data_IF_889033951244
#
_entry.id   IF_889033951244
#
_cell.length_a   1.000
_cell.length_b   1.000
_cell.length_c   1.000
_cell.angle_alpha   90.00
_cell.angle_beta   90.00
_cell.angle_gamma   90.00
#
_symmetry.space_group_name_H-M   'P 1'
#
loop_
_entity.id
_entity.type
_entity.pdbx_description
1 polymer ?
#
# COMPACT_ATOMS: atom_id res chain seq x y z
N UNK A 1 8.09 -30.45 4.89
CA UNK A 1 8.78 -29.74 5.76
C UNK A 1 10.00 -28.92 5.54
N UNK A 2 10.47 -27.70 6.53
CA UNK A 2 11.67 -27.22 6.31
C UNK A 2 12.33 -27.03 7.69
N UNK A 3 13.57 -26.98 8.31
CA UNK A 3 14.36 -26.76 9.18
C UNK A 3 14.82 -25.14 9.12
N UNK A 4 14.60 -24.81 10.52
CA UNK A 4 15.58 -23.40 11.30
C UNK A 4 16.69 -23.81 10.92
N UNK A 5 17.77 -22.81 9.95
CA UNK A 5 19.11 -23.08 10.02
C UNK A 5 20.07 -22.54 11.20
N UNK A 6 19.04 -21.64 12.71
CA UNK A 6 19.65 -21.43 13.84
C UNK A 6 19.43 -22.32 14.29
N UNK A 7 17.98 -22.78 15.16
CA UNK A 7 17.92 -23.88 16.20
C UNK A 7 17.56 -25.78 15.45
N UNK A 8 17.76 -25.53 14.23
CA UNK A 8 17.82 -26.98 13.63
C UNK A 8 16.43 -27.30 13.60
N UNK A 9 15.31 -26.96 14.60
CA UNK A 9 14.20 -27.37 14.67
C UNK A 9 13.12 -27.35 13.27
N UNK A 10 12.71 -28.72 13.03
CA UNK A 10 11.85 -28.74 11.40
C UNK A 10 10.64 -28.32 12.40
N UNK A 11 9.60 -27.93 10.89
CA UNK A 11 8.30 -27.62 10.97
C UNK A 11 7.53 -27.25 9.76
N UNK A 12 6.59 -27.52 9.67
CA UNK A 12 5.67 -27.11 8.05
C UNK A 12 5.16 -25.89 8.39
N UNK A 13 5.46 -25.15 9.75
CA UNK A 13 5.30 -23.65 9.59
C UNK A 13 6.56 -22.51 9.35
N UNK A 14 7.92 -23.44 8.81
CA UNK A 14 8.72 -22.93 8.26
C UNK A 14 9.06 -22.63 6.62
N UNK A 15 9.35 -21.51 6.33
CA UNK A 15 9.07 -20.84 5.03
C UNK A 15 10.72 -21.65 4.67
N UNK A 16 9.88 -22.62 3.09
CA UNK A 16 11.20 -23.19 2.92
C UNK A 16 12.88 -22.01 2.10
N UNK A 17 12.30 -20.95 1.99
CA UNK A 17 13.01 -20.02 1.47
C UNK A 17 13.77 -19.21 2.50
N UNK A 18 13.14 -18.47 3.65
CA UNK A 18 13.46 -17.95 4.68
C UNK A 18 13.97 -18.99 5.62
N UNK A 19 13.98 -20.28 5.73
CA UNK A 19 14.75 -21.09 6.50
C UNK A 19 14.94 -21.07 7.71
N UNK A 20 13.93 -19.76 8.86
CA UNK A 20 14.17 -19.32 10.05
C UNK A 20 12.35 -19.51 10.99
N UNK A 21 12.83 -20.25 12.16
CA UNK A 21 11.48 -20.01 12.63
C UNK A 21 11.03 -18.69 14.06
N UNK A 22 9.72 -18.75 13.79
CA UNK A 22 9.30 -16.76 14.09
C UNK A 22 10.13 -17.24 16.01
N UNK A 23 10.25 -18.19 16.31
CA UNK A 23 11.45 -18.29 17.82
C UNK A 23 12.78 -17.30 17.15
N UNK A 24 13.08 -17.97 16.70
CA UNK A 24 15.01 -18.07 16.58
C UNK A 24 14.74 -16.41 15.44
N UNK A 25 13.84 -15.54 14.83
CA UNK A 25 13.55 -14.66 14.35
C UNK A 25 13.09 -13.46 15.75
N UNK A 26 12.65 -13.54 16.96
CA UNK A 26 12.43 -12.63 17.79
C UNK A 26 12.83 -12.52 18.69
N UNK A 27 14.33 -13.59 19.42
CA UNK A 27 14.73 -14.14 19.72
C UNK A 27 16.67 -14.11 19.13
N UNK A 28 16.50 -13.76 18.45
CA UNK A 28 17.99 -14.34 17.86
C UNK A 28 18.31 -13.18 16.87
N UNK A 29 17.40 -11.90 16.76
CA UNK A 29 17.53 -11.76 15.51
C UNK A 29 18.56 -10.75 15.07
N UNK A 30 19.78 -10.85 15.63
CA UNK A 30 20.71 -10.05 15.49
C UNK A 30 21.65 -10.83 14.57
N UNK A 31 21.35 -11.95 15.01
CA UNK A 31 22.63 -13.72 13.91
C UNK A 31 21.49 -13.79 13.40
N UNK A 32 20.51 -13.20 13.19
CA UNK A 32 19.54 -14.24 12.15
C UNK A 32 19.36 -12.97 10.56
N UNK A 33 19.63 -11.67 11.28
CA UNK A 33 19.26 -10.58 10.43
C UNK A 33 19.84 -10.81 9.40
N UNK A 34 21.23 -11.54 8.73
CA UNK A 34 22.12 -11.50 7.44
C UNK A 34 21.32 -12.10 6.41
N UNK A 35 21.09 -13.25 7.22
CA UNK A 35 20.31 -14.57 5.93
C UNK A 35 18.65 -13.81 5.53
N UNK A 36 17.84 -12.21 6.82
CA UNK A 36 16.80 -11.75 6.32
C UNK A 36 17.25 -11.50 5.53
N UNK A 37 18.13 -10.48 5.44
CA UNK A 37 18.32 -9.20 4.37
C UNK A 37 18.82 -9.99 2.65
N UNK A 38 19.65 -11.08 2.69
CA UNK A 38 19.94 -11.65 1.68
C UNK A 38 18.87 -12.07 0.95
N UNK A 39 17.99 -12.79 1.22
CA UNK A 39 16.40 -13.18 1.33
C UNK A 39 15.47 -12.30 0.05
N UNK A 40 15.25 -10.93 0.90
CA UNK A 40 14.82 -9.75 0.51
C UNK A 40 15.97 -9.42 -0.65
N UNK A 41 17.05 -9.53 -0.65
CA UNK A 41 17.83 -8.67 -1.66
C UNK A 41 17.82 -9.83 -3.09
N UNK A 42 17.91 -10.82 -2.95
CA UNK A 42 17.75 -12.01 -3.83
C UNK A 42 16.56 -11.87 -4.87
N UNK A 43 15.69 -11.31 -3.95
CA UNK A 43 13.62 -11.42 -3.99
C UNK A 43 13.37 -10.49 -5.02
N UNK A 44 14.26 -8.98 -5.10
CA UNK A 44 14.38 -8.26 -5.76
C UNK A 44 15.20 -7.86 -6.67
N UNK A 45 16.32 -8.16 -6.41
CA UNK A 45 17.34 -8.25 -7.83
C UNK A 45 17.03 -8.59 -8.92
N UNK A 46 15.96 -10.08 -9.12
CA UNK A 46 15.74 -10.34 -10.08
C UNK A 46 14.63 -9.83 -10.65
N UNK A 47 14.02 -8.44 -10.43
CA UNK A 47 13.05 -7.47 -10.96
C UNK A 47 14.13 -6.10 -11.06
N UNK A 48 15.82 -6.04 -10.80
CA UNK A 48 15.91 -4.92 -11.33
C UNK A 48 15.88 -3.91 -10.03
N UNK A 49 15.42 -4.47 -8.52
CA UNK A 49 14.98 -3.48 -8.08
C UNK A 49 16.00 -3.65 -7.04
N UNK A 50 16.17 -2.11 -6.02
CA UNK A 50 17.31 -2.30 -5.09
C UNK A 50 16.72 -3.43 -4.31
N UNK A 51 18.23 -3.95 -3.80
CA UNK A 51 17.83 -5.06 -2.44
C UNK A 51 17.84 -4.26 -1.44
N UNK A 52 18.32 -2.91 -0.66
CA UNK A 52 17.83 -2.17 0.09
C UNK A 52 17.55 -0.84 0.06
N UNK A 53 17.04 -0.07 0.87
CA UNK A 53 17.02 1.71 0.85
C UNK A 53 18.37 1.91 0.47
N UNK A 54 18.48 3.12 -0.37
CA UNK A 54 19.52 3.64 -0.86
C UNK A 54 19.65 4.70 0.21
N UNK A 55 21.53 4.65 0.96
CA UNK A 55 21.93 5.71 1.77
C UNK A 55 23.02 6.59 1.49
N UNK A 56 22.94 6.70 0.41
CA UNK A 56 24.17 7.80 0.00
C UNK A 56 24.33 9.16 0.59
N UNK A 57 25.47 9.25 0.99
CA UNK A 57 25.46 10.18 2.43
C UNK A 57 25.25 11.81 1.56
N UNK A 58 25.85 11.98 0.40
CA UNK A 58 25.71 13.31 -0.47
C UNK A 58 24.37 12.88 -1.60
N UNK A 59 23.01 12.28 -0.85
CA UNK A 59 21.92 11.65 -1.95
C UNK A 59 20.85 12.31 -1.69
N UNK A 60 20.11 13.27 -2.26
CA UNK A 60 18.86 13.65 -2.52
C UNK A 60 17.49 12.46 -1.91
N UNK A 61 17.10 13.06 -0.33
CA UNK A 61 16.41 12.77 0.24
C UNK A 61 14.78 12.34 -0.23
N UNK A 62 14.46 11.02 -0.08
CA UNK A 62 12.99 10.93 -0.58
C UNK A 62 12.01 10.76 0.67
N UNK A 63 11.27 11.33 1.14
CA UNK A 63 10.36 11.57 1.99
C UNK A 63 9.08 11.35 2.25
N UNK A 64 8.94 10.44 0.79
CA UNK A 64 7.57 9.92 0.97
C UNK A 64 7.38 8.69 1.52
N UNK A 65 7.57 7.72 2.12
CA UNK A 65 7.69 6.82 3.29
C UNK A 65 9.13 6.34 3.89
N UNK A 66 8.18 5.29 4.70
CA UNK A 66 9.56 5.23 5.57
C UNK A 66 10.47 4.39 5.49
N UNK A 67 11.12 4.43 4.45
CA UNK A 67 12.29 4.41 3.49
C UNK A 67 13.50 4.84 3.26
N UNK A 68 12.68 6.49 3.64
CA UNK A 68 13.63 7.44 3.88
C UNK A 68 14.93 7.76 2.97
N UNK A 69 14.79 7.03 1.78
CA UNK A 69 16.07 6.85 0.47
C UNK A 69 16.68 7.88 0.38
N UNK A 70 17.77 7.98 0.50
CA UNK A 70 19.19 8.88 -0.09
C UNK A 70 19.80 8.30 -1.05
N UNK A 71 19.38 9.30 -2.52
CA UNK A 71 19.69 8.43 -3.41
C UNK A 71 20.86 9.69 -4.18
N UNK A 72 22.47 8.94 -4.01
CA UNK A 72 23.05 9.24 -5.04
C UNK A 72 22.41 9.68 -6.38
N UNK A 73 23.41 10.46 -7.54
CA UNK A 73 23.28 10.44 -8.65
C UNK A 73 23.22 9.00 -9.63
N UNK A 74 21.54 9.33 -10.33
CA UNK A 74 21.42 7.45 -11.27
C UNK A 74 21.04 6.75 -10.22
N UNK A 75 20.84 6.97 -9.33
CA UNK A 75 20.44 6.05 -7.63
C UNK A 75 19.15 6.06 -8.19
N UNK A 76 18.11 4.57 -8.27
CA UNK A 76 17.41 4.30 -7.99
C UNK A 76 16.36 4.07 -6.46
N UNK A 77 15.70 4.76 -5.71
CA UNK A 77 14.66 4.83 -4.62
C UNK A 77 14.19 3.06 -4.37
N UNK A 78 13.77 2.60 -3.41
CA UNK A 78 13.59 1.14 -2.71
C UNK A 78 12.28 1.01 -3.71
N UNK A 79 11.31 1.41 -4.16
CA UNK A 79 10.00 1.87 -4.49
C UNK A 79 10.26 1.37 -6.06
N UNK A 80 11.37 1.22 -6.90
CA UNK A 80 11.60 1.13 -8.05
C UNK A 80 11.34 2.66 -8.97
N UNK A 81 10.67 3.35 -8.34
CA UNK A 81 9.71 4.12 -9.09
C UNK A 81 10.78 5.83 -9.13
N UNK A 82 11.50 5.92 -8.24
CA UNK A 82 11.97 7.47 -7.71
C UNK A 82 13.80 7.13 -8.33
N UNK A 83 13.86 7.97 -8.96
CA UNK A 83 15.63 8.22 -9.40
C UNK A 83 16.12 9.01 -9.40
N UNK A 84 17.00 9.66 -8.42
CA UNK A 84 18.02 10.72 -8.39
C UNK A 84 18.72 10.90 -9.80
N UNK A 85 18.36 12.05 -10.39
CA UNK A 85 18.27 12.37 -12.26
C UNK A 85 19.65 14.12 -12.25
N UNK A 86 20.52 13.77 -11.85
CA UNK A 86 21.62 15.62 -11.49
C UNK A 86 20.87 16.05 -10.68
N UNK A 87 20.19 15.59 -9.77
CA UNK A 87 20.08 16.45 -8.16
C UNK A 87 18.58 16.99 -8.77
N UNK A 88 17.62 15.86 -8.78
CA UNK A 88 16.43 16.07 -9.04
C UNK A 88 15.44 14.80 -8.89
N UNK A 89 14.44 14.52 -8.36
CA UNK A 89 13.72 13.21 -8.16
C UNK A 89 13.00 13.39 -9.82
N UNK A 90 13.46 12.47 -10.49
CA UNK A 90 12.44 11.91 -11.48
C UNK A 90 11.68 10.98 -11.11
N UNK A 91 9.92 10.79 -11.32
CA UNK A 91 9.52 10.18 -11.37
C UNK A 91 7.92 10.36 -11.43
N UNK A 92 6.89 9.61 -11.17
CA UNK A 92 5.47 9.40 -11.14
C UNK A 92 5.46 11.29 -10.83
N UNK A 93 4.29 11.77 -11.12
CA UNK A 93 4.18 13.40 -10.58
C UNK A 93 2.68 13.09 -10.35
N UNK A 94 2.54 14.30 -9.20
CA UNK A 94 0.62 14.61 -9.16
C UNK A 94 0.01 14.23 -11.03
N UNK A 95 0.41 14.62 -12.26
CA UNK A 95 0.03 14.60 -13.06
C UNK A 95 0.06 13.18 -14.19
N UNK A 96 1.08 11.91 -13.61
CA UNK A 96 1.61 11.10 -14.69
C UNK A 96 1.73 9.83 -13.18
N UNK A 97 0.93 8.36 -13.40
CA UNK A 97 1.26 7.57 -12.29
C UNK A 97 1.02 6.02 -13.45
N UNK A 98 2.03 5.74 -12.76
CA UNK A 98 2.01 3.90 -13.36
C UNK A 98 1.22 3.13 -12.89
N UNK A 99 -0.12 2.46 -12.99
CA UNK A 99 -1.04 2.14 -12.73
C UNK A 99 -1.91 1.18 -13.54
N UNK A 100 -3.07 0.18 -13.65
CA UNK A 100 -3.61 -0.37 -14.54
C UNK A 100 -5.00 -0.10 -13.28
N UNK A 101 -6.32 -0.21 -14.24
CA UNK A 101 -7.71 -0.07 -12.96
C UNK A 101 -8.44 -0.92 -14.23
N UNK A 102 -9.34 -1.15 -13.44
CA UNK A 102 -11.01 -2.55 -13.80
C UNK A 102 -11.93 -2.15 -12.76
N UNK A 103 -12.95 -2.25 -13.60
CA UNK A 103 -14.08 -2.20 -12.88
C UNK A 103 -15.02 -3.53 -12.22
N UNK A 104 -15.31 -3.10 -11.04
CA UNK A 104 -15.07 -4.31 -9.56
C UNK A 104 -16.59 -4.43 -9.52
N UNK A 105 -17.77 -5.11 -9.84
CA UNK A 105 -18.80 -4.67 -9.36
C UNK A 105 -19.27 -4.94 -7.52
N UNK A 106 -20.47 -4.04 -7.59
CA UNK A 106 -20.58 -4.08 -6.03
C UNK A 106 -21.55 -4.95 -5.77
N UNK A 107 -21.25 -5.57 -4.64
CA UNK A 107 -20.24 -5.91 -3.49
C UNK A 107 -19.53 -6.78 -4.31
N UNK A 108 -17.78 -6.05 -4.05
CA UNK A 108 -16.77 -6.68 -4.24
C UNK A 108 -16.31 -7.83 -2.90
N UNK A 109 -15.28 -8.18 -3.30
CA UNK A 109 -14.39 -9.23 -2.39
C UNK A 109 -13.27 -8.36 -1.41
N UNK A 110 -13.71 -6.53 -1.45
CA UNK A 110 -12.81 -5.96 -0.87
C UNK A 110 -12.94 -6.33 0.53
N UNK A 111 -11.38 -5.68 1.42
CA UNK A 111 -11.09 -6.65 2.99
C UNK A 111 -12.23 -5.94 4.02
N UNK A 112 -12.83 -4.46 3.65
CA UNK A 112 -13.73 -3.63 4.38
C UNK A 112 -15.43 -3.72 3.54
N UNK A 113 -15.33 -4.78 3.08
CA UNK A 113 -16.94 -4.69 2.36
C UNK A 113 -17.71 -5.05 3.22
N UNK A 114 -18.08 -6.01 4.43
CA UNK A 114 -18.79 -6.26 5.67
C UNK A 114 -18.64 -4.72 6.62
N UNK A 115 -18.15 -3.59 6.25
CA UNK A 115 -18.49 -2.41 6.90
C UNK A 115 -18.22 -1.40 6.31
N UNK A 116 -18.29 -1.26 4.59
CA UNK A 116 -18.01 0.04 4.22
C UNK A 116 -19.52 0.24 3.57
N UNK A 117 -19.91 1.43 2.88
CA UNK A 117 -21.21 1.82 2.06
C UNK A 117 -21.59 1.29 1.08
N UNK A 118 -20.50 0.67 0.27
CA UNK A 118 -20.88 -0.23 -0.98
C UNK A 118 -21.37 -1.23 -0.89
N UNK A 119 -20.88 -2.49 0.26
CA UNK A 119 -21.25 -3.84 0.65
C UNK A 119 -22.11 -4.27 1.61
N UNK A 120 -22.29 -2.79 2.24
CA UNK A 120 -23.28 -3.04 3.33
C UNK A 120 -24.25 -1.84 3.44
N UNK A 121 -24.56 -1.30 2.85
CA UNK A 121 -25.12 0.25 2.98
C UNK A 121 -24.87 1.25 4.29
N UNK A 122 -23.50 0.97 5.16
CA UNK A 122 -23.15 1.65 6.15
C UNK A 122 -23.20 3.44 5.82
N UNK A 123 -23.60 4.13 6.55
CA UNK A 123 -23.95 5.68 6.00
C UNK A 123 -24.65 6.56 5.29
N UNK A 124 -25.96 5.23 4.73
CA UNK A 124 -27.24 5.54 3.92
C UNK A 124 -27.88 6.86 4.77
N UNK A 125 -28.47 7.81 4.08
CA UNK A 125 -28.23 8.30 2.51
C UNK A 125 -26.78 8.86 2.50
N UNK A 126 -26.76 9.34 3.18
CA UNK A 126 -25.08 10.07 3.13
C UNK A 126 -23.86 9.56 1.89
N UNK A 127 -23.51 8.52 2.33
CA UNK A 127 -22.42 7.89 1.96
C UNK A 127 -23.04 6.56 1.22
N UNK A 128 -24.16 6.00 1.34
CA UNK A 128 -24.23 4.79 0.36
C UNK A 128 -25.54 5.36 -0.58
N UNK A 129 -25.62 4.94 -1.71
CA UNK A 129 -26.36 4.48 -2.78
C UNK A 129 -28.37 3.97 -2.11
N UNK A 130 -27.99 2.92 -1.29
CA UNK A 130 -28.79 1.97 -0.65
C UNK A 130 -28.19 2.03 0.90
N UNK A 131 -29.83 1.17 1.42
CA UNK A 131 -29.72 0.76 2.70
C UNK A 131 -28.98 -0.52 3.00
N UNK A 132 -28.56 -1.29 1.72
CA UNK A 132 -27.88 -2.87 2.09
C UNK A 132 -26.89 -2.07 0.90
N UNK A 133 -26.59 -3.72 0.50
CA UNK A 133 -24.88 -3.83 -0.46
C UNK A 133 -25.58 -2.68 -1.99
N UNK A 134 -24.61 -2.52 -2.52
CA UNK A 134 -25.14 -1.63 -3.33
C UNK A 134 -24.95 -2.35 -4.81
N UNK A 135 -25.83 -3.13 -5.53
CA UNK A 135 -26.13 -3.44 -6.01
C UNK A 135 -26.12 -3.27 -7.22
N UNK A 136 -25.56 -3.21 -8.83
CA UNK A 136 -25.63 -2.33 -9.79
C UNK A 136 -24.66 -1.07 -9.73
N UNK A 137 -24.22 -1.17 -8.80
CA UNK A 137 -22.54 -0.10 -8.96
C UNK A 137 -21.42 -0.83 -8.37
N UNK A 138 -20.40 -0.37 -8.76
CA UNK A 138 -19.39 -0.74 -8.96
C UNK A 138 -17.79 0.25 -8.27
N UNK A 139 -17.35 -0.43 -8.08
CA UNK A 139 -15.54 0.60 -7.46
C UNK A 139 -14.97 0.40 -8.81
N UNK A 140 -14.23 1.52 -8.69
CA UNK A 140 -13.46 1.13 -9.90
C UNK A 140 -12.07 1.19 -8.38
N UNK A 141 -11.03 0.03 -9.00
CA UNK A 141 -10.21 -0.60 -8.56
C UNK A 141 -9.08 -0.07 -8.83
N UNK A 142 -8.35 0.26 -8.46
CA UNK A 142 -7.06 1.25 -9.45
C UNK A 142 -5.88 0.36 -8.80
N UNK A 143 -4.80 -0.26 -9.34
CA UNK A 143 -3.89 -1.27 -8.85
C UNK A 143 -2.46 -0.38 -9.34
N UNK A 144 -2.07 0.55 -8.59
CA UNK A 144 -0.43 1.25 -8.55
C UNK A 144 0.60 0.22 -8.76
N UNK A 145 1.28 0.59 -9.53
CA UNK A 145 2.51 -0.19 -9.82
C UNK A 145 3.93 0.35 -8.79
N UNK A 146 4.55 -0.51 -8.12
CA UNK A 146 5.28 -0.15 -7.44
C UNK A 146 4.93 -0.25 -5.73
N UNK A 147 5.94 -0.27 -5.13
CA UNK A 147 5.17 -0.58 -3.41
C UNK A 147 6.64 -0.42 -2.41
N UNK A 148 6.73 0.28 -1.36
CA UNK A 148 7.23 0.89 -0.48
C UNK A 148 8.03 -0.42 0.27
N UNK A 149 6.91 -1.37 0.16
CA UNK A 149 7.32 -2.78 1.01
C UNK A 149 8.15 -3.97 0.33
N UNK A 150 8.65 -5.15 0.77
CA UNK A 150 8.69 -6.27 -0.15
C UNK A 150 8.65 -7.66 0.69
N UNK A 151 6.91 -7.81 0.76
CA UNK A 151 6.45 -8.73 1.42
C UNK A 151 6.60 -9.59 0.70
N UNK A 152 6.95 -11.06 1.12
CA UNK A 152 7.44 -12.50 0.60
C UNK A 152 6.42 -13.05 0.16
N UNK A 153 5.49 -13.01 0.91
CA UNK A 153 4.49 -13.42 0.53
C UNK A 153 2.87 -12.76 0.13
N UNK A 154 3.78 -11.61 -1.10
CA UNK A 154 2.77 -11.05 -1.61
C UNK A 154 2.02 -11.27 -3.09
N UNK A 155 0.77 -11.35 -2.39
CA UNK A 155 -0.03 -11.84 -3.64
C UNK A 155 -0.42 -11.10 -5.23
N UNK A 156 0.14 -9.52 -4.58
CA UNK A 156 0.01 -9.07 -5.78
C UNK A 156 1.84 -8.54 -6.37
N UNK A 157 2.06 -10.02 -5.93
CA UNK A 157 4.10 -9.54 -6.57
C UNK A 157 4.05 -9.07 -8.08
N UNK A 158 3.19 -9.17 -8.73
CA UNK A 158 3.47 -8.85 -10.23
C UNK A 158 3.69 -7.38 -10.78
N UNK A 159 3.34 -6.53 -9.70
CA UNK A 159 3.70 -5.12 -9.37
C UNK A 159 4.83 -4.91 -9.62
N UNK A 160 6.22 -5.69 -9.43
CA UNK A 160 7.32 -5.58 -9.22
C UNK A 160 7.99 -5.82 -10.80
N UNK A 161 7.33 -6.75 -11.46
CA UNK A 161 7.13 -7.08 -13.08
C UNK A 161 7.01 -5.82 -13.96
N UNK A 162 5.86 -5.06 -13.31
CA UNK A 162 5.51 -3.73 -13.54
C UNK A 162 6.42 -2.54 -13.45
N UNK A 163 7.32 -2.37 -12.20
CA UNK A 163 8.56 -1.41 -12.37
C UNK A 163 9.47 -1.85 -13.03
N UNK A 164 9.81 -2.90 -13.51
CA UNK A 164 10.72 -3.38 -14.00
C UNK A 164 10.60 -3.08 -15.48
N UNK A 165 9.44 -3.33 -16.21
CA UNK A 165 8.65 -3.17 -16.94
C UNK A 165 9.86 -1.46 -18.02
N UNK A 166 11.14 -1.60 -19.07
CA UNK A 166 10.78 -0.52 -19.42
C UNK A 166 10.41 0.42 -20.31
N UNK A 167 8.76 -0.28 -20.56
CA UNK A 167 8.43 0.07 -22.10
C UNK A 167 7.09 0.27 -21.11
N UNK A 168 6.51 0.52 -19.58
CA UNK A 168 5.64 1.15 -18.93
C UNK A 168 4.92 2.17 -19.29
N UNK A 169 3.75 1.72 -19.72
CA UNK A 169 2.47 3.16 -20.11
C UNK A 169 2.31 4.32 -18.28
N UNK A 170 2.33 5.20 -18.46
CA UNK A 170 1.89 6.36 -17.77
C UNK A 170 1.34 6.74 -18.01
N UNK A 171 -0.08 7.00 -17.10
CA UNK A 171 -1.54 7.70 -17.08
C UNK A 171 -1.32 8.90 -16.89
N UNK A 172 -2.45 9.93 -16.84
CA UNK A 172 -2.85 11.17 -16.75
C UNK A 172 -3.58 10.97 -15.82
N UNK A 173 -3.86 11.82 -14.25
CA UNK A 173 -4.58 12.31 -13.30
C UNK A 173 -6.11 11.87 -14.18
N UNK A 174 -6.01 13.08 -15.01
CA UNK A 174 -7.38 13.15 -15.55
C UNK A 174 -8.08 12.00 -16.16
N UNK A 175 -7.05 11.54 -16.40
CA UNK A 175 -7.80 9.97 -17.35
C UNK A 175 -8.37 8.97 -16.36
N UNK A 176 -7.61 9.03 -15.34
CA UNK A 176 -8.22 7.66 -14.03
C UNK A 176 -8.96 8.61 -14.12
N UNK A 177 -9.37 9.71 -13.36
CA UNK A 177 -10.84 10.73 -13.00
C UNK A 177 -11.77 10.46 -13.90
N UNK A 178 -11.84 10.16 -14.88
CA UNK A 178 -12.50 10.40 -16.44
C UNK A 178 -12.94 9.25 -16.47
N UNK A 179 -11.91 7.98 -16.10
CA UNK A 179 -12.72 7.10 -15.73
C UNK A 179 -14.32 6.66 -14.76
N UNK A 180 -14.23 7.60 -14.58
CA UNK A 180 -15.71 7.54 -12.89
C UNK A 180 -17.02 7.81 -13.93
N UNK A 181 -17.84 6.76 -13.95
CA UNK A 181 -19.01 6.75 -15.15
C UNK A 181 -19.95 6.79 -14.22
N UNK A 182 -21.40 6.98 -14.29
CA UNK A 182 -22.70 7.10 -13.64
C UNK A 182 -22.83 6.16 -12.78
N UNK A 183 -22.28 4.63 -12.83
CA UNK A 183 -22.28 3.60 -11.79
C UNK A 183 -21.23 3.69 -11.04
N UNK A 184 -20.27 4.21 -11.20
CA UNK A 184 -19.02 4.11 -10.27
C UNK A 184 -19.55 5.18 -8.55
N UNK A 185 -19.64 4.33 -8.11
CA UNK A 185 -19.74 4.64 -6.48
C UNK A 185 -18.47 5.23 -5.71
N UNK A 186 -17.35 4.20 -6.16
CA UNK A 186 -16.33 4.26 -5.23
C UNK A 186 -14.61 4.20 -6.00
N UNK A 187 -14.09 4.94 -5.65
CA UNK A 187 -12.37 4.55 -6.17
C UNK A 187 -11.89 3.77 -5.26
N UNK A 188 -11.07 2.64 -5.14
CA UNK A 188 -10.02 2.06 -4.10
C UNK A 188 -8.77 2.55 -5.09
N UNK A 189 -7.66 2.67 -4.26
CA UNK A 189 -6.36 2.31 -4.19
C UNK A 189 -5.49 1.70 -3.44
N UNK A 190 -5.08 0.37 -4.61
CA UNK A 190 -4.32 -0.21 -3.71
C UNK A 190 -3.30 -0.71 -4.95
N UNK A 191 -2.67 -2.13 -5.18
CA UNK A 191 -2.02 -2.93 -6.05
C UNK A 191 -0.60 -3.28 -5.21
N UNK A 192 0.56 -2.44 -5.53
CA UNK A 192 1.78 -2.97 -5.20
C UNK A 192 1.55 -1.95 -3.83
N UNK A 193 1.62 -0.41 -4.08
CA UNK A 193 0.81 -0.16 -2.61
C UNK A 193 0.86 1.74 -3.48
N UNK A 194 -0.22 2.26 -2.93
CA UNK A 194 -0.47 3.73 -3.54
C UNK A 194 0.64 4.74 -2.59
N UNK A 195 1.39 4.86 -1.86
CA UNK A 195 2.40 5.35 -1.21
C UNK A 195 3.44 6.02 -2.07
N UNK A 196 4.04 5.20 -3.21
CA UNK A 196 4.91 5.51 -3.65
C UNK A 196 5.12 6.28 -5.06
N UNK A 197 2.99 6.49 -5.30
CA UNK A 197 2.49 7.39 -6.19
C UNK A 197 1.20 8.41 -5.75
N UNK A 198 1.41 8.84 -4.04
CA UNK A 198 0.20 9.11 -3.20
C UNK A 198 0.30 10.62 -3.91
N UNK A 199 0.91 11.20 -4.95
CA UNK A 199 0.50 12.67 -5.42
C UNK A 199 -0.17 12.43 -6.66
N UNK A 200 -0.04 11.77 -7.56
CA UNK A 200 -0.99 11.24 -8.37
C UNK A 200 -2.61 10.96 -8.05
N UNK A 201 -2.38 9.82 -7.06
CA UNK A 201 -3.85 9.32 -6.38
C UNK A 201 -4.60 10.19 -5.80
N UNK A 202 -4.10 11.26 -5.60
CA UNK A 202 -4.25 12.44 -4.72
C UNK A 202 -5.14 13.42 -5.74
N UNK A 203 -4.58 13.83 -6.70
CA UNK A 203 -4.84 14.72 -7.65
C UNK A 203 -5.79 14.22 -8.36
N UNK A 204 -6.20 12.53 -8.83
CA UNK A 204 -6.87 11.85 -9.23
C UNK A 204 -8.52 11.94 -8.81
N UNK A 205 -8.18 11.68 -7.62
CA UNK A 205 -9.26 11.87 -6.15
C UNK A 205 -9.92 13.06 -6.61
N UNK A 206 -9.40 14.20 -6.39
CA UNK A 206 -9.69 15.69 -6.11
C UNK A 206 -10.34 15.96 -7.78
N UNK A 207 -9.73 15.68 -8.35
CA UNK A 207 -10.76 15.60 -10.23
C UNK A 207 -11.88 14.77 -10.22
N UNK A 208 -11.54 13.32 -10.18
CA UNK A 208 -12.79 12.77 -9.80
C UNK A 208 -14.00 13.47 -8.92
N UNK A 209 -13.43 13.67 -7.66
CA UNK A 209 -14.73 14.82 -6.78
C UNK A 209 -15.29 15.54 -6.91
N UNK A 210 -14.48 16.37 -8.14
CA UNK A 210 -14.64 17.65 -8.36
C UNK A 210 -16.00 17.69 -9.63
N UNK A 211 -15.62 16.52 -10.67
CA UNK A 211 -16.32 16.33 -11.91
C UNK A 211 -18.09 15.37 -11.44
N UNK A 212 -17.74 15.03 -10.07
CA UNK A 212 -18.54 14.40 -9.80
C UNK A 212 -19.71 14.65 -8.27
N UNK A 213 -19.81 16.07 -8.03
CA UNK A 213 -20.60 16.77 -6.99
C UNK A 213 -21.73 16.39 -6.49
N UNK A 214 -22.38 16.15 -7.40
CA UNK A 214 -24.34 15.67 -7.21
C UNK A 214 -24.45 14.80 -6.96
N UNK A 215 -23.51 13.81 -6.18
CA UNK A 215 -23.80 11.97 -6.42
C UNK A 215 -22.25 11.19 -5.20
N UNK A 216 -22.73 10.95 -4.88
CA UNK A 216 -21.98 9.57 -3.77
C UNK A 216 -20.37 9.43 -4.91
N UNK A 217 -19.57 9.72 -4.35
CA UNK A 217 -18.35 9.02 -4.74
C UNK A 217 -17.64 8.94 -4.00
N UNK A 218 -17.31 8.11 -3.19
CA UNK A 218 -16.17 7.29 -2.02
C UNK A 218 -14.94 6.97 -2.40
N UNK A 219 -13.79 8.09 -1.62
CA UNK A 219 -12.19 7.52 -1.90
C UNK A 219 -11.75 6.69 -0.75
N UNK A 220 -11.32 5.73 -1.22
CA UNK A 220 -11.03 4.68 -0.34
C UNK A 220 -9.51 4.11 -0.69
N UNK A 221 -8.45 3.43 0.18
CA UNK A 221 -7.33 3.12 0.11
C UNK A 221 -6.62 2.10 0.80
N UNK A 222 -6.29 0.85 0.24
CA UNK A 222 -5.74 -0.08 0.60
C UNK A 222 -4.36 -0.25 0.89
N UNK A 223 -3.29 -0.20 2.19
CA UNK A 223 -2.39 0.12 2.29
C UNK A 223 -1.52 -0.36 3.48
N UNK A 224 -0.32 -0.21 2.89
CA UNK A 224 0.91 -0.82 4.32
C UNK A 224 1.00 0.44 5.36
N UNK A 225 0.51 1.43 5.29
CA UNK A 225 0.45 2.55 5.83
C UNK A 225 1.88 3.26 6.39
N UNK A 226 2.66 2.72 5.49
CA UNK A 226 3.91 3.02 5.77
C UNK A 226 4.58 5.08 4.88
N UNK A 227 3.87 5.54 4.46
CA UNK A 227 3.75 6.95 4.33
C UNK A 227 4.35 7.96 5.11
N UNK A 228 4.80 8.90 4.79
CA UNK A 228 4.81 9.92 5.42
C UNK A 228 3.83 10.94 5.96
N UNK A 229 3.41 10.87 7.39
CA UNK A 229 2.46 11.71 8.02
C UNK A 229 1.57 12.66 7.36
N UNK A 230 2.39 13.52 6.36
CA UNK A 230 1.23 14.73 5.84
C UNK A 230 0.86 14.29 5.16
N UNK A 231 1.29 13.47 4.10
CA UNK A 231 0.33 12.64 2.95
C UNK A 231 -0.38 11.63 3.60
N UNK A 232 -0.60 10.80 4.54
CA UNK A 232 -1.66 10.01 5.32
C UNK A 232 -2.48 11.46 5.50
N UNK A 233 -2.70 12.44 6.32
CA UNK A 233 -3.62 13.54 6.27
C UNK A 233 -4.15 13.65 5.36
N UNK A 234 -3.80 13.87 4.19
CA UNK A 234 -4.43 14.18 2.71
C UNK A 234 -5.63 13.28 2.71
N UNK A 235 -4.97 11.93 3.04
CA UNK A 235 -6.24 10.68 2.49
C UNK A 235 -7.19 10.46 3.49
N UNK A 236 -6.94 10.88 4.43
CA UNK A 236 -7.77 11.15 6.10
C UNK A 236 -8.81 12.40 5.19
N UNK A 237 -8.74 13.29 5.03
CA UNK A 237 -9.29 14.25 4.32
C UNK A 237 -10.13 14.04 4.00
N UNK A 238 -9.71 13.23 2.60
CA UNK A 238 -10.42 12.95 1.29
C UNK A 238 -11.53 11.65 1.46
N UNK A 239 -10.71 10.87 2.09
CA UNK A 239 -12.19 9.69 2.94
C UNK A 239 -12.94 10.00 3.92
N UNK A 240 -12.54 11.08 4.90
CA UNK A 240 -13.42 11.85 5.61
C UNK A 240 -14.59 12.51 5.09
N UNK A 241 -14.59 13.84 3.90
CA UNK A 241 -15.14 13.85 2.97
C UNK A 241 -15.94 13.08 2.17
N UNK A 242 -15.74 12.24 1.75
CA UNK A 242 -16.44 11.23 0.57
C UNK A 242 -17.08 10.05 1.43
N UNK A 243 -17.06 9.95 2.48
CA UNK A 243 -17.76 8.25 2.98
C UNK A 243 -16.83 7.18 2.95
N UNK A 244 -15.99 7.67 2.16
CA UNK A 244 -14.86 6.41 1.98
C UNK A 244 -13.95 5.99 3.18
N UNK A 245 -12.80 4.81 3.47
CA UNK A 245 -11.93 4.57 4.39
C UNK A 245 -10.75 4.06 3.86
N UNK A 246 -10.18 4.35 4.77
CA UNK A 246 -8.24 3.67 4.82
C UNK A 246 -8.36 2.50 5.86
N UNK A 247 -7.81 1.19 4.83
CA UNK A 247 -7.44 -0.07 5.52
C UNK A 247 -6.47 0.01 5.72
N UNK A 248 -5.96 -0.38 6.63
CA UNK A 248 -4.34 -0.66 6.91
C UNK A 248 -4.11 -1.95 7.32
N UNK A 249 -3.21 -2.06 6.14
CA UNK A 249 -2.22 -3.75 6.25
C UNK A 249 -1.27 -3.52 6.95
N UNK A 250 -1.72 -3.80 7.81
CA UNK A 250 -0.62 -4.57 9.44
C UNK A 250 -0.60 -6.40 8.93
N UNK A 251 1.08 -6.03 8.33
CA UNK A 251 1.79 -7.62 8.12
C UNK A 251 2.14 -8.28 9.67
N UNK A 252 2.49 -7.63 10.72
CA UNK A 252 3.16 -8.63 11.86
C UNK A 252 3.03 -7.22 13.13
N UNK A 253 2.51 -7.44 14.21
CA UNK A 253 2.80 -6.49 14.98
C UNK A 253 4.12 -6.78 15.52
N UNK A 254 4.76 -7.55 15.97
CA UNK A 254 6.19 -7.95 16.22
C UNK A 254 7.03 -7.18 15.05
N UNK A 255 7.84 -6.29 15.27
CA UNK A 255 8.90 -5.45 14.70
C UNK A 255 9.91 -6.31 13.49
N UNK A 256 10.55 -7.51 14.71
CA UNK A 256 11.45 -8.18 14.02
C UNK A 256 10.79 -9.60 13.19
N UNK A 257 9.42 -10.08 12.88
CA UNK A 257 9.05 -10.52 12.68
C UNK A 257 8.36 -9.95 11.14
N UNK A 258 7.80 -8.45 11.30
CA UNK A 258 7.72 -7.80 10.06
C UNK A 258 8.56 -7.26 9.53
N UNK A 259 9.88 -7.42 9.86
CA UNK A 259 10.94 -7.06 8.89
C UNK A 259 11.81 -8.05 8.23
N UNK A 260 11.41 -9.52 8.82
CA UNK A 260 11.91 -10.45 8.04
C UNK A 260 10.67 -10.99 7.13
N UNK A 261 9.52 -10.68 7.25
CA UNK A 261 8.37 -10.96 6.09
C UNK A 261 8.45 -9.78 5.21
N UNK A 262 8.61 -8.70 5.65
CA UNK A 262 8.32 -7.93 4.74
C UNK A 262 9.22 -6.74 3.85
N UNK A 263 10.51 -7.17 4.57
CA UNK A 263 11.85 -6.10 4.63
C UNK A 263 12.06 -4.62 5.08
N UNK A 264 10.98 -4.26 5.87
CA UNK A 264 11.02 -2.94 6.32
C UNK A 264 10.10 -3.18 7.83
N UNK A 265 10.36 -2.00 8.47
CA UNK A 265 10.01 -2.08 9.78
C UNK A 265 8.22 -1.33 10.05
N UNK A 266 7.74 -2.01 11.04
CA UNK A 266 6.36 -1.52 10.80
C UNK A 266 6.02 -0.09 11.54
N UNK A 267 7.18 0.03 12.37
CA UNK A 267 6.70 1.30 13.50
C UNK A 267 6.20 2.54 12.56
N UNK A 268 6.24 2.77 11.20
CA UNK A 268 5.42 4.05 10.65
C UNK A 268 4.24 3.49 10.31
N UNK A 269 3.94 2.42 10.66
CA UNK A 269 2.42 2.21 9.81
C UNK A 269 1.54 2.24 11.21
N UNK A 270 2.53 1.72 12.23
CA UNK A 270 1.61 1.67 13.67
C UNK A 270 1.90 3.14 14.29
N UNK A 271 2.64 4.10 13.75
CA UNK A 271 2.32 5.36 14.33
C UNK A 271 0.97 6.20 13.59
N UNK A 272 1.02 5.92 12.18
CA UNK A 272 0.21 6.26 11.39
C UNK A 272 -1.03 5.86 11.28
N UNK A 273 -1.45 4.64 12.13
CA UNK A 273 -2.44 4.15 12.38
C UNK A 273 -3.07 4.69 14.08
N UNK A 274 -1.72 4.85 14.51
CA UNK A 274 -2.40 5.76 16.07
C UNK A 274 -3.05 7.00 15.37
N UNK A 275 -2.05 7.88 15.14
CA UNK A 275 -2.53 9.00 14.76
C UNK A 275 -3.90 9.23 13.79
N UNK A 276 -3.96 8.11 13.29
CA UNK A 276 -5.21 8.25 12.20
C UNK A 276 -6.39 7.74 12.90
N UNK A 277 -6.67 7.07 13.98
CA UNK A 277 -7.26 6.47 15.28
C UNK A 277 -8.03 8.00 15.60
N UNK A 278 -7.15 8.98 15.66
CA UNK A 278 -7.67 10.56 16.31
C UNK A 278 -8.74 11.24 15.55
N UNK A 279 -8.95 10.78 14.09
CA UNK A 279 -9.90 11.30 13.41
C UNK A 279 -11.30 10.71 13.93
N UNK A 280 -11.41 9.31 14.08
CA UNK A 280 -12.42 8.19 13.92
C UNK A 280 -13.38 9.17 14.64
N UNK A 281 -13.49 10.30 16.00
CA UNK A 281 -14.18 10.62 16.34
C UNK A 281 -14.99 11.80 15.47
N UNK A 282 -14.44 12.22 14.24
CA UNK A 282 -14.76 12.73 13.67
C UNK A 282 -16.24 12.28 12.18
N UNK A 283 -16.17 11.13 12.17
CA UNK A 283 -17.23 10.53 11.55
C UNK A 283 -17.30 8.96 11.89
N UNK A 284 -18.63 9.26 12.74
CA UNK A 284 -18.29 7.63 13.65
C UNK A 284 -19.37 6.35 12.22
N UNK A 285 -19.65 7.17 11.24
CA UNK A 285 -20.38 5.83 10.37
C UNK A 285 -19.91 6.89 9.01
N UNK A 286 -19.97 6.03 7.99
CA UNK A 286 -19.10 4.80 7.85
C UNK A 286 -18.36 4.86 8.03
N UNK A 287 -17.39 3.69 8.70
CA UNK A 287 -15.67 3.68 9.57
C UNK A 287 -14.78 4.46 8.48
N UNK A 288 -13.93 5.31 9.30
CA UNK A 288 -12.93 5.85 8.86
C UNK A 288 -11.75 5.17 8.40
N UNK A 289 -11.22 4.13 9.30
CA UNK A 289 -10.21 3.46 8.96
C UNK A 289 -10.52 1.96 9.59
N UNK A 290 -9.54 0.85 9.29
CA UNK A 290 -9.98 -0.12 9.14
C UNK A 290 -9.14 -1.11 8.81
N UNK A 291 -8.63 -1.49 10.61
CA UNK A 291 -7.39 -2.44 10.53
C UNK A 291 -7.58 -3.69 9.72
N UNK A 292 -6.51 -4.02 9.00
CA UNK A 292 -6.28 -5.43 8.21
C UNK A 292 -5.32 -5.92 8.67
N UNK A 293 -5.61 -7.07 9.46
CA UNK A 293 -4.45 -7.92 10.09
C UNK A 293 -4.35 -9.19 9.29
N UNK A 294 -3.01 -8.99 8.43
CA UNK A 294 -2.71 -10.14 7.65
C UNK A 294 -2.28 -11.31 8.59
N UNK A 295 -3.24 -12.56 8.69
CA UNK A 295 -2.88 -13.49 9.64
C UNK A 295 -1.96 -14.46 8.87
N UNK A 296 -0.84 -15.03 8.89
CA UNK A 296 -0.16 -16.02 8.40
C UNK A 296 0.17 -17.54 9.56
N UNK A 297 -0.75 -18.15 8.84
CA UNK A 297 -0.25 -19.44 9.56
C UNK A 297 1.15 -19.97 9.97
N UNK A 298 1.69 -19.87 11.22
CA UNK A 298 3.36 -20.48 11.23
C UNK A 298 3.75 -19.28 11.67
N UNK A 299 3.26 -18.31 11.62
CA UNK A 299 4.65 -17.10 12.12
C UNK A 299 4.25 -16.06 13.89
#
# INVERSE_FOLDING_TARGET
MAHCLNCKQESILISTNLKLCARCIKEHFDKVLPRIKKIHVLSRERFNLPGEAPNSPSGIRCDYCANECRMGDGEKGYCGLRINEKGRLSTSSSHKGYLSWYYDPLPTNCVGDWVCPGGAGVGYPEFSNSRGPEYGYKNLAVFYHGCNFNCLFCQNWHFREEVADTHRVSHPALELAGSVDLQTSCICYFGGDPTPQLSHALKASKLALDQNKDRILRICWETNGAMHPRLLKKMLEFSLKSGGCIKFDLKSWNEKLHIALCGVSNRRTIENFTAAAQWIKLRSVPPLIIPVLSWSPGI
#
